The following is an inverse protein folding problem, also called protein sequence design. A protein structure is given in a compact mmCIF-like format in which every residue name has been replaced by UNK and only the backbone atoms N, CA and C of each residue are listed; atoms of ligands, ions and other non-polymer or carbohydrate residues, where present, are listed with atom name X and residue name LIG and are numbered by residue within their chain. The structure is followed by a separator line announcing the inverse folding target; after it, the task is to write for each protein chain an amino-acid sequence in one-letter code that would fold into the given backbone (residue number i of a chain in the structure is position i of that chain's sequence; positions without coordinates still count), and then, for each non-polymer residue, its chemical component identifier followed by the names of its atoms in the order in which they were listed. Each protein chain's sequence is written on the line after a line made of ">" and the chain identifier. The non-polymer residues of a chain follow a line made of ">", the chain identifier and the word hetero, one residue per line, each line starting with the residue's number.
data_IF_437415077794
#
_entry.id   IF_437415077794
#
_cell.length_a   1.000
_cell.length_b   1.000
_cell.length_c   1.000
_cell.angle_alpha   90.00
_cell.angle_beta   90.00
_cell.angle_gamma   90.00
#
_symmetry.space_group_name_H-M   'P 1'
#
loop_
_entity.id
_entity.type
_entity.pdbx_description
1 polymer ?
#
# COMPACT_ATOMS: atom_id res chain seq x y z
N UNK A 1 13.65 7.22 -26.43
CA UNK A 1 12.52 8.17 -25.59
C UNK A 1 12.26 8.35 -26.35
N UNK A 2 12.39 9.16 -27.99
CA UNK A 2 11.75 10.05 -28.68
C UNK A 2 10.35 9.04 -29.30
N UNK A 3 10.74 8.11 -29.47
CA UNK A 3 10.11 6.66 -29.79
C UNK A 3 8.87 6.83 -29.06
N UNK A 4 8.87 6.73 -27.84
CA UNK A 4 8.06 6.33 -26.23
C UNK A 4 7.42 7.52 -26.59
N UNK A 5 7.81 8.67 -26.85
CA UNK A 5 6.93 10.09 -26.27
C UNK A 5 5.84 9.72 -27.68
N UNK A 6 6.53 9.46 -29.37
CA UNK A 6 4.98 9.12 -30.07
C UNK A 6 4.54 8.58 -30.07
N UNK A 7 4.80 7.22 -29.16
CA UNK A 7 3.78 6.11 -28.44
C UNK A 7 2.66 6.50 -27.85
N UNK A 8 3.24 7.76 -26.93
CA UNK A 8 2.31 8.47 -25.46
C UNK A 8 1.33 9.62 -26.41
N UNK A 9 1.81 10.30 -27.38
CA UNK A 9 1.02 11.58 -27.79
C UNK A 9 0.22 10.71 -29.15
N UNK A 10 0.29 9.55 -29.80
CA UNK A 10 0.03 9.02 -30.95
C UNK A 10 0.72 9.78 -32.02
N UNK A 11 2.06 10.10 -32.03
CA UNK A 11 1.99 10.42 -33.34
C UNK A 11 3.31 9.64 -34.00
N UNK A 12 3.88 10.33 -34.98
CA UNK A 12 5.10 9.27 -36.16
C UNK A 12 6.11 10.37 -35.85
N UNK A 13 7.47 10.02 -36.12
CA UNK A 13 8.73 10.04 -35.81
C UNK A 13 9.47 11.07 -37.35
N UNK A 14 8.42 11.28 -38.11
CA UNK A 14 8.38 11.62 -39.07
C UNK A 14 7.54 12.78 -39.17
N UNK A 15 7.00 13.17 -38.20
CA UNK A 15 5.72 14.39 -37.85
C UNK A 15 6.38 15.34 -37.71
N UNK A 16 6.34 16.76 -38.56
CA UNK A 16 7.26 17.58 -37.97
C UNK A 16 6.58 18.50 -37.12
N UNK A 17 5.61 18.28 -36.37
CA UNK A 17 4.79 19.05 -35.13
C UNK A 17 4.47 18.02 -34.87
N UNK A 18 5.47 17.70 -33.30
CA UNK A 18 5.35 16.67 -32.49
C UNK A 18 6.12 16.89 -31.11
N UNK A 19 5.67 16.07 -30.30
CA UNK A 19 6.09 16.85 -28.98
C UNK A 19 7.91 15.88 -29.08
N UNK A 20 8.77 16.93 -28.74
CA UNK A 20 10.26 16.04 -28.60
C UNK A 20 11.56 16.94 -28.11
N UNK A 21 12.18 16.68 -27.37
CA UNK A 21 13.35 17.17 -26.53
C UNK A 21 14.33 18.09 -27.69
N UNK A 22 14.48 19.23 -27.45
CA UNK A 22 15.29 20.34 -27.75
C UNK A 22 16.68 20.08 -28.34
N UNK A 23 17.35 18.49 -27.71
CA UNK A 23 18.59 18.45 -28.08
C UNK A 23 19.04 17.06 -27.20
N UNK A 24 19.70 15.98 -27.14
CA UNK A 24 20.01 15.46 -27.18
C UNK A 24 21.11 15.03 -25.89
N UNK A 25 21.23 15.85 -25.33
CA UNK A 25 21.54 16.56 -24.04
C UNK A 25 21.01 15.91 -22.50
N UNK A 26 20.60 15.00 -22.82
CA UNK A 26 19.76 14.56 -21.04
C UNK A 26 20.31 13.14 -20.99
N UNK A 27 21.42 12.86 -20.83
CA UNK A 27 21.97 11.61 -20.44
C UNK A 27 23.15 12.26 -19.15
N UNK A 28 23.49 11.16 -18.49
CA UNK A 28 24.57 11.70 -17.31
C UNK A 28 25.78 11.57 -17.98
N UNK A 29 25.93 13.31 -17.73
CA UNK A 29 27.20 13.39 -18.30
C UNK A 29 28.72 12.53 -17.78
N UNK A 30 29.77 12.73 -18.33
CA UNK A 30 31.21 12.68 -17.76
C UNK A 30 31.60 13.96 -17.44
N UNK A 31 32.49 13.57 -16.09
CA UNK A 31 33.27 14.93 -15.40
C UNK A 31 33.85 15.86 -16.12
N UNK A 32 34.67 15.19 -17.30
CA UNK A 32 34.90 16.30 -18.58
C UNK A 32 34.21 17.08 -19.26
N UNK A 33 33.06 16.02 -19.42
CA UNK A 33 32.30 16.74 -20.27
C UNK A 33 31.68 18.31 -19.81
N UNK A 34 31.31 17.67 -18.15
CA UNK A 34 31.30 18.98 -17.05
C UNK A 34 31.29 20.10 -16.95
N UNK A 35 32.80 19.54 -16.84
CA UNK A 35 34.50 20.70 -16.73
C UNK A 35 34.40 21.34 -18.07
N UNK A 36 33.89 20.85 -19.37
CA UNK A 36 33.66 22.29 -20.43
C UNK A 36 32.63 23.02 -20.49
N UNK A 37 31.03 22.06 -20.15
CA UNK A 37 30.16 23.05 -20.12
C UNK A 37 30.40 24.25 -18.59
N UNK A 38 30.91 23.97 -17.91
CA UNK A 38 30.80 24.64 -16.51
C UNK A 38 32.41 25.39 -16.31
N UNK A 39 33.35 25.63 -17.79
CA UNK A 39 34.62 26.36 -17.40
C UNK A 39 34.51 27.56 -16.40
N UNK A 40 35.52 27.30 -15.44
CA UNK A 40 36.02 27.93 -14.24
C UNK A 40 35.29 27.27 -12.96
N UNK A 41 34.15 26.59 -13.17
CA UNK A 41 33.68 25.63 -11.62
C UNK A 41 34.05 24.90 -11.43
N UNK A 42 35.48 25.05 -11.44
CA UNK A 42 36.57 24.05 -10.99
C UNK A 42 35.76 23.16 -9.85
N UNK A 43 35.55 24.54 -8.66
CA UNK A 43 35.25 23.30 -7.51
C UNK A 43 33.65 22.69 -7.31
N UNK A 44 32.64 23.75 -7.65
CA UNK A 44 31.58 22.79 -8.10
C UNK A 44 31.57 21.25 -8.66
N UNK A 45 32.19 21.29 -9.44
CA UNK A 45 32.72 19.94 -9.83
C UNK A 45 32.59 19.07 -8.80
N UNK A 46 34.17 19.50 -7.99
CA UNK A 46 34.61 18.30 -6.96
C UNK A 46 33.86 18.60 -5.88
N UNK A 47 32.72 19.37 -5.58
CA UNK A 47 31.60 19.24 -4.12
C UNK A 47 30.50 17.94 -4.93
N UNK A 48 30.97 18.10 -5.90
CA UNK A 48 29.75 16.56 -6.22
C UNK A 48 30.42 15.18 -5.42
N UNK A 49 31.68 14.82 -5.42
CA UNK A 49 32.60 14.01 -4.49
C UNK A 49 32.14 14.29 -3.03
N UNK A 50 32.30 15.92 -2.57
CA UNK A 50 32.29 15.57 -1.11
C UNK A 50 30.53 15.26 -0.62
N UNK A 51 29.75 15.45 -1.57
CA UNK A 51 28.33 15.51 -1.76
C UNK A 51 27.92 14.03 -1.59
N UNK A 52 28.66 13.15 -2.60
CA UNK A 52 28.46 11.78 -2.39
C UNK A 52 29.17 10.86 -1.13
N UNK A 53 30.29 11.38 -0.54
CA UNK A 53 30.89 11.34 0.54
C UNK A 53 30.21 11.31 1.84
N UNK A 54 28.83 12.25 1.90
CA UNK A 54 28.42 12.48 2.86
C UNK A 54 27.06 11.85 2.79
N UNK A 55 27.18 11.12 1.63
CA UNK A 55 25.94 10.17 1.21
C UNK A 55 26.12 8.65 1.65
N UNK A 56 26.02 8.57 3.27
CA UNK A 56 26.30 6.96 3.76
C UNK A 56 25.28 6.50 4.47
N UNK A 57 24.64 5.85 3.50
CA UNK A 57 22.99 5.52 4.11
C UNK A 57 22.83 4.15 3.39
N UNK A 58 22.18 2.63 4.09
CA UNK A 58 21.92 1.79 3.11
C UNK A 58 20.45 1.61 3.75
N UNK A 59 19.49 1.64 2.69
CA UNK A 59 18.16 1.20 2.93
C UNK A 59 18.39 -0.36 3.58
N UNK A 60 17.70 -1.07 4.68
CA UNK A 60 17.72 -2.22 4.99
C UNK A 60 15.81 -2.60 4.40
N UNK A 61 15.90 -3.07 3.10
CA UNK A 61 14.40 -3.60 2.92
C UNK A 61 13.87 -4.92 3.74
N UNK A 62 14.48 -5.49 4.69
CA UNK A 62 14.27 -6.46 5.38
C UNK A 62 13.28 -6.45 6.43
N UNK A 63 13.68 -4.85 7.20
CA UNK A 63 12.88 -4.95 8.30
C UNK A 63 11.51 -3.93 8.04
N UNK A 64 10.18 -4.53 8.41
CA UNK A 64 9.09 -4.09 8.98
C UNK A 64 8.94 -2.95 9.79
N UNK A 65 8.35 -1.95 9.88
CA UNK A 65 8.05 -0.85 10.86
C UNK A 65 6.70 -0.37 10.87
N UNK A 66 6.14 -1.42 11.50
CA UNK A 66 4.51 -1.37 12.20
C UNK A 66 4.55 -1.11 12.98
N UNK A 67 3.28 -0.35 14.05
CA UNK A 67 3.60 0.42 15.24
C UNK A 67 3.16 -1.25 15.76
N UNK A 68 3.96 -1.47 16.98
CA UNK A 68 3.38 -2.66 18.24
C UNK A 68 1.77 -2.44 18.26
N UNK A 69 1.02 -3.41 17.98
CA UNK A 69 -0.10 -3.57 18.72
C UNK A 69 -0.55 -3.87 19.57
N UNK A 70 -1.07 -3.67 21.29
CA UNK A 70 -1.20 -3.77 22.30
C UNK A 70 -2.85 -4.92 22.14
N UNK A 71 -2.66 -5.95 22.71
CA UNK A 71 -3.57 -6.84 23.52
C UNK A 71 -3.28 -6.62 24.74
N UNK A 72 -4.47 -7.57 24.76
CA UNK A 72 -4.89 -7.84 26.54
C UNK A 72 -4.14 -9.22 26.96
N UNK A 73 -3.57 -8.52 28.06
CA UNK A 73 -2.57 -9.77 28.82
C UNK A 73 -3.03 -11.14 28.85
N UNK A 74 -2.21 -12.09 28.51
CA UNK A 74 -2.06 -13.36 27.91
C UNK A 74 -2.67 -13.49 26.71
N UNK A 75 -3.89 -12.82 25.70
CA UNK A 75 -4.10 -12.62 24.32
C UNK A 75 -2.54 -12.81 22.98
N UNK A 76 -2.70 -13.77 22.11
CA UNK A 76 -2.16 -13.04 21.02
C UNK A 76 -2.71 -12.42 20.33
N UNK A 77 -1.95 -11.70 19.25
CA UNK A 77 -2.35 -10.82 18.28
C UNK A 77 -3.56 -11.96 17.17
N UNK A 78 -2.41 -12.92 16.89
CA UNK A 78 -3.37 -14.04 15.94
C UNK A 78 -4.56 -14.37 16.56
N UNK A 79 -4.70 -14.78 17.88
CA UNK A 79 -6.25 -15.10 18.63
C UNK A 79 -6.97 -13.90 18.66
N UNK A 80 -6.59 -12.63 19.21
CA UNK A 80 -7.73 -11.39 19.02
C UNK A 80 -7.89 -10.95 17.58
N UNK A 81 -7.26 -10.99 16.45
CA UNK A 81 -7.87 -11.37 15.13
C UNK A 81 -9.46 -12.13 14.70
N UNK A 82 -8.58 -13.14 14.98
CA UNK A 82 -10.03 -14.54 14.95
C UNK A 82 -11.13 -13.79 15.41
N UNK A 83 -11.03 -13.79 16.90
CA UNK A 83 -11.70 -13.22 17.89
C UNK A 83 -13.21 -12.41 17.34
N UNK A 84 -12.06 -11.37 16.49
CA UNK A 84 -13.11 -9.78 15.96
C UNK A 84 -13.85 -10.54 15.11
N UNK A 85 -13.12 -11.40 14.01
CA UNK A 85 -13.39 -12.12 13.00
C UNK A 85 -14.71 -13.02 13.15
N UNK A 86 -14.62 -13.67 14.07
CA UNK A 86 -16.17 -14.31 14.43
C UNK A 86 -16.61 -13.75 15.01
N UNK A 87 -16.58 -12.76 15.80
CA UNK A 87 -17.78 -11.59 16.10
C UNK A 87 -18.48 -10.85 14.65
N UNK A 88 -17.58 -10.37 14.05
CA UNK A 88 -17.76 -10.00 13.07
C UNK A 88 -18.90 -10.69 11.72
N UNK A 89 -18.27 -12.15 11.52
CA UNK A 89 -19.18 -12.74 11.37
C UNK A 89 -20.33 -13.13 11.10
N UNK A 90 -20.45 -13.50 12.58
CA UNK A 90 -21.86 -12.95 13.47
C UNK A 90 -22.89 -12.10 13.19
N UNK A 91 -22.23 -10.84 13.52
CA UNK A 91 -22.92 -9.80 13.16
C UNK A 91 -23.58 -9.47 11.70
N UNK A 92 -22.49 -10.00 10.32
CA UNK A 92 -22.73 -10.15 9.25
C UNK A 92 -23.39 -10.94 8.34
N UNK A 93 -23.54 -11.61 8.98
CA UNK A 93 -24.61 -12.83 8.10
C UNK A 93 -25.67 -13.69 9.05
N UNK A 94 -26.70 -13.40 8.66
CA UNK A 94 -27.75 -14.15 9.80
C UNK A 94 -27.81 -15.42 9.99
N UNK A 95 -27.26 -16.50 8.66
CA UNK A 95 -27.02 -17.81 9.09
C UNK A 95 -25.54 -17.94 8.58
N UNK A 96 -24.20 -17.88 9.49
CA UNK A 96 -23.36 -18.25 9.46
C UNK A 96 -23.30 -20.04 8.77
N UNK A 97 -22.69 -20.01 7.43
CA UNK A 97 -22.53 -22.08 6.91
C UNK A 97 -21.08 -22.28 7.05
N UNK A 98 -20.85 -23.32 7.06
CA UNK A 98 -19.85 -24.37 6.99
C UNK A 98 -18.69 -23.73 6.35
N UNK A 99 -18.87 -23.16 4.85
CA UNK A 99 -18.34 -22.48 3.57
C UNK A 99 -18.21 -21.27 4.45
N UNK A 100 -18.84 -20.21 4.88
CA UNK A 100 -18.08 -19.35 5.28
C UNK A 100 -17.14 -19.10 6.55
N UNK A 101 -17.50 -20.05 7.59
CA UNK A 101 -16.32 -20.58 8.29
C UNK A 101 -14.44 -21.08 7.73
N UNK A 102 -15.04 -21.98 6.79
CA UNK A 102 -13.75 -22.38 5.71
C UNK A 102 -13.15 -21.51 5.28
N UNK A 103 -13.80 -20.80 4.91
CA UNK A 103 -13.28 -19.41 3.81
C UNK A 103 -12.48 -18.43 4.96
N UNK A 104 -13.09 -18.18 5.99
CA UNK A 104 -12.61 -16.93 7.14
C UNK A 104 -11.80 -17.81 7.59
N UNK A 105 -11.31 -19.08 8.50
CA UNK A 105 -10.02 -19.65 8.49
C UNK A 105 -9.03 -19.82 7.55
N UNK A 106 -9.48 -20.03 6.35
CA UNK A 106 -8.38 -20.13 5.37
C UNK A 106 -7.88 -18.64 4.96
N UNK A 107 -8.66 -17.62 5.29
CA UNK A 107 -8.06 -16.44 5.28
C UNK A 107 -7.20 -15.48 5.95
N UNK A 108 -7.84 -16.02 7.49
CA UNK A 108 -6.96 -15.58 8.49
C UNK A 108 -5.76 -16.81 8.64
N UNK A 109 -5.50 -17.76 8.59
CA UNK A 109 -4.24 -18.46 8.11
C UNK A 109 -3.65 -18.13 7.20
N UNK A 110 -4.06 -17.46 6.44
CA UNK A 110 -2.89 -16.51 5.09
C UNK A 110 -2.48 -15.64 5.40
N UNK A 111 -3.40 -14.88 6.57
CA UNK A 111 -2.61 -13.05 6.75
C UNK A 111 -1.57 -14.05 8.05
N UNK A 112 -1.63 -14.82 9.04
CA UNK A 112 -1.23 -15.09 9.98
C UNK A 112 0.13 -15.73 8.97
N UNK A 113 0.14 -16.33 8.36
CA UNK A 113 1.12 -17.08 7.83
C UNK A 113 2.61 -16.08 7.11
N UNK A 114 1.59 -15.00 6.77
CA UNK A 114 2.61 -13.89 5.87
C UNK A 114 2.95 -12.90 6.73
N UNK A 115 2.37 -13.10 8.45
CA UNK A 115 3.20 -12.10 9.68
C UNK A 115 1.84 -10.52 9.54
N UNK A 116 0.55 -10.67 8.93
CA UNK A 116 0.13 -9.41 8.58
C UNK A 116 -1.13 -9.82 9.44
N UNK A 117 -1.24 -10.57 10.90
CA UNK A 117 -2.29 -10.11 11.86
C UNK A 117 -2.41 -8.81 12.67
N UNK A 118 -1.00 -7.91 12.73
CA UNK A 118 -1.07 -6.77 13.23
C UNK A 118 -1.17 -5.32 12.34
N UNK A 119 -1.39 -5.66 11.35
CA UNK A 119 -1.32 -4.65 10.35
C UNK A 119 -3.10 -4.70 10.32
N UNK A 120 -3.50 -5.81 9.64
CA UNK A 120 -4.95 -5.51 10.24
C UNK A 120 -6.11 -4.97 11.31
N UNK A 121 -5.56 -5.28 12.37
CA UNK A 121 -5.61 -4.81 13.65
C UNK A 121 -5.54 -3.16 13.88
N UNK A 122 -4.07 -3.32 13.57
CA UNK A 122 -4.01 -1.77 13.48
C UNK A 122 -5.27 -0.76 12.55
N UNK A 123 -5.78 -1.62 11.24
CA UNK A 123 -6.65 -1.18 10.36
C UNK A 123 -7.96 -1.09 11.14
N UNK A 124 -8.02 -2.02 11.33
CA UNK A 124 -9.51 -2.30 11.80
C UNK A 124 -9.61 -0.95 13.34
N UNK A 125 -8.62 -0.78 14.08
CA UNK A 125 -8.69 -0.06 14.78
C UNK A 125 -8.62 1.60 14.44
N UNK A 126 -8.20 1.97 13.39
CA UNK A 126 -8.66 3.36 13.12
C UNK A 126 -9.83 3.06 12.22
N UNK A 127 -10.56 2.28 11.69
CA UNK A 127 -11.83 2.73 11.30
C UNK A 127 -13.32 2.29 12.45
N UNK A 128 -12.63 1.62 13.14
CA UNK A 128 -13.34 1.42 14.64
C UNK A 128 -13.86 2.79 15.44
N UNK A 129 -12.31 3.52 15.45
CA UNK A 129 -12.23 4.64 15.93
C UNK A 129 -13.09 5.87 15.48
N UNK A 130 -13.19 5.92 14.33
CA UNK A 130 -13.67 6.93 13.25
C UNK A 130 -15.08 6.46 13.45
N UNK A 131 -15.84 5.10 13.52
CA UNK A 131 -17.10 4.66 13.61
C UNK A 131 -17.64 5.37 14.67
N UNK A 132 -17.04 4.98 15.38
CA UNK A 132 -17.46 5.20 16.78
C UNK A 132 -18.03 6.76 17.30
N UNK A 133 -17.03 7.50 17.01
CA UNK A 133 -17.61 9.13 16.74
C UNK A 133 -17.95 9.75 15.61
N UNK A 134 -18.32 8.94 14.68
CA UNK A 134 -19.64 9.67 13.70
C UNK A 134 -18.88 9.91 13.04
N UNK A 135 -17.58 9.81 12.73
CA UNK A 135 -16.76 10.11 11.70
C UNK A 135 -16.85 9.47 10.51
N UNK A 136 -17.63 9.92 9.31
CA UNK A 136 -17.64 8.65 7.91
C UNK A 136 -16.97 7.86 7.13
N UNK A 137 -16.72 6.88 7.19
CA UNK A 137 -15.63 6.40 6.49
C UNK A 137 -16.50 5.64 5.15
N UNK A 138 -15.08 5.71 3.88
CA UNK A 138 -16.17 5.03 2.92
C UNK A 138 -16.11 3.55 3.14
N UNK A 139 -16.83 2.65 1.86
CA UNK A 139 -17.18 1.51 1.96
C UNK A 139 -16.03 0.86 1.39
N UNK A 140 -15.27 0.71 1.15
CA UNK A 140 -13.56 0.46 1.13
C UNK A 140 -13.57 0.31 -0.57
N UNK A 141 -12.00 0.31 -0.88
CA UNK A 141 -11.71 0.16 -2.27
C UNK A 141 -10.85 -1.07 -2.66
N UNK A 142 -11.09 -0.92 -3.77
CA UNK A 142 -9.37 -2.17 -4.19
C UNK A 142 -9.97 -3.53 -3.98
N UNK A 143 -8.52 -4.19 -3.72
CA UNK A 143 -8.52 -5.41 -3.89
C UNK A 143 -9.10 -5.79 -1.88
N UNK A 144 -8.70 -4.97 -1.16
CA UNK A 144 -9.25 -5.40 -0.27
C UNK A 144 -10.78 -5.93 0.04
N UNK A 145 -11.63 -5.50 -0.74
CA UNK A 145 -13.12 -5.97 -1.05
C UNK A 145 -13.01 -7.34 -1.28
N UNK A 146 -11.92 -8.51 -1.34
CA UNK A 146 -12.53 -9.40 -1.89
C UNK A 146 -11.67 -10.08 -0.65
N UNK A 147 -11.47 -9.56 0.49
CA UNK A 147 -11.84 -10.42 1.81
C UNK A 147 -12.50 -10.61 2.62
N UNK A 148 -12.64 -11.56 2.80
CA UNK A 148 -13.99 -11.90 4.37
C UNK A 148 -13.24 -11.46 5.21
N UNK A 149 -12.54 -11.68 5.92
CA UNK A 149 -11.62 -10.75 7.10
C UNK A 149 -11.80 -9.22 7.36
N UNK A 150 -11.74 -8.53 6.23
CA UNK A 150 -11.77 -7.55 6.01
C UNK A 150 -13.12 -6.78 6.07
N UNK A 151 -14.27 -7.78 5.36
CA UNK A 151 -15.65 -7.37 6.09
C UNK A 151 -16.22 -7.77 7.15
N UNK A 152 -15.41 -8.52 7.75
CA UNK A 152 -16.01 -8.90 9.27
C UNK A 152 -15.28 -7.87 10.27
N UNK A 153 -14.23 -7.51 10.24
CA UNK A 153 -13.94 -5.90 10.93
C UNK A 153 -14.01 -4.51 10.66
N UNK A 154 -15.26 -4.80 9.14
CA UNK A 154 -15.79 -3.66 9.22
C UNK A 154 -14.99 -2.91 8.44
N UNK A 155 -13.89 -3.42 7.83
CA UNK A 155 -13.33 -2.65 7.04
C UNK A 155 -13.76 -2.37 5.95
N UNK A 156 -14.24 -2.84 4.90
CA UNK A 156 -14.97 -3.29 4.13
C UNK A 156 -16.46 -3.67 4.12
N UNK A 157 -17.42 -2.35 3.40
CA UNK A 157 -18.77 -2.72 3.09
C UNK A 157 -19.09 -3.38 2.53
N UNK A 158 -18.27 -4.52 1.23
CA UNK A 158 -18.42 -4.83 0.24
C UNK A 158 -18.41 -6.42 0.81
N UNK A 159 -19.68 -7.32 0.83
CA UNK A 159 -19.80 -8.58 0.57
C UNK A 159 -18.97 -9.35 -0.11
N UNK A 160 -17.79 -9.91 -0.31
CA UNK A 160 -16.49 -10.98 -1.00
C UNK A 160 -17.62 -12.22 -1.42
N UNK A 161 -18.37 -12.55 -0.86
CA UNK A 161 -19.23 -13.83 -1.06
C UNK A 161 -20.32 -13.62 -1.84
N UNK A 162 -20.78 -12.75 -1.22
CA UNK A 162 -22.11 -12.19 -2.66
C UNK A 162 -21.93 -11.83 -3.58
N UNK A 163 -20.69 -11.39 -3.56
CA UNK A 163 -19.82 -10.73 -5.05
C UNK A 163 -19.26 -11.42 -5.70
N UNK A 164 -18.66 -12.79 -5.50
CA UNK A 164 -17.99 -13.81 -5.47
C UNK A 164 -16.73 -12.89 -5.77
N UNK A 165 -15.88 -12.18 -4.75
CA UNK A 165 -14.80 -11.95 -4.70
C UNK A 165 -13.56 -12.75 -4.60
N UNK A 166 -12.65 -12.38 -4.99
CA UNK A 166 -11.07 -13.38 -4.85
C UNK A 166 -10.23 -12.55 -3.87
N UNK A 167 -9.96 -13.78 -2.73
CA UNK A 167 -9.12 -13.51 -2.10
C UNK A 167 -7.80 -12.97 -2.35
N UNK A 168 -7.56 -13.86 -2.92
CA UNK A 168 -6.08 -14.22 -3.79
C UNK A 168 -5.49 -12.94 -4.53
N UNK A 169 -6.79 -12.37 -4.91
CA UNK A 169 -6.50 -10.85 -5.37
C UNK A 169 -6.07 -9.59 -4.82
N UNK A 170 -6.19 -10.00 -3.33
CA UNK A 170 -5.88 -8.98 -2.04
C UNK A 170 -4.56 -9.78 -1.92
N UNK A 171 -4.72 -10.90 -0.95
CA UNK A 171 -3.44 -10.94 -0.70
C UNK A 171 -3.23 -13.22 -0.93
N UNK A 172 -1.62 -12.91 -1.85
CA UNK A 172 -1.05 -13.78 -2.55
C UNK A 172 -0.22 -14.56 -1.80
N UNK A 173 0.60 -15.69 -1.26
CA UNK A 173 1.36 -16.21 -0.54
C UNK A 173 2.38 -16.16 -1.46
N UNK A 174 2.59 -16.56 -2.87
CA UNK A 174 3.07 -16.42 -3.95
C UNK A 174 4.01 -14.88 -4.60
N UNK A 175 3.25 -13.88 -3.85
CA UNK A 175 3.57 -12.28 -3.98
C UNK A 175 3.76 -11.95 -2.86
N UNK A 176 5.29 -11.98 -2.61
CA UNK A 176 5.60 -11.86 -1.21
C UNK A 176 5.79 -9.94 -1.20
N UNK A 177 4.54 -9.01 -0.77
CA UNK A 177 4.19 -7.45 -1.17
C UNK A 177 3.39 -7.81 0.15
N UNK A 178 3.46 -6.47 1.03
CA UNK A 178 2.24 -5.99 1.97
C UNK A 178 1.25 -5.45 1.23
N UNK A 179 0.24 -5.91 2.10
CA UNK A 179 -1.20 -5.58 1.47
C UNK A 179 -1.63 -4.00 1.63
N UNK A 180 -2.33 -3.23 0.80
CA UNK A 180 -2.43 -2.54 0.89
C UNK A 180 -4.27 -2.08 0.62
N UNK A 181 -4.36 -1.84 2.12
CA UNK A 181 -5.60 -1.45 2.19
C UNK A 181 -6.13 -0.26 2.04
N UNK A 182 -6.91 0.43 1.06
CA UNK A 182 -7.23 2.01 1.16
C UNK A 182 -8.42 2.41 1.78
N UNK A 183 -8.10 3.64 2.69
CA UNK A 183 -9.18 3.94 3.43
C UNK A 183 -9.37 5.12 3.67
N UNK A 184 -10.69 5.42 3.02
CA UNK A 184 -11.35 7.24 3.16
C UNK A 184 -11.84 7.10 3.98
N UNK A 185 -11.02 8.69 4.52
CA UNK A 185 -12.52 9.08 5.52
C UNK A 185 -12.80 10.47 5.13
N UNK A 186 -13.64 10.96 5.94
CA UNK A 186 -14.46 12.32 5.97
C UNK A 186 -13.25 13.33 5.86
N UNK A 187 -13.05 14.05 5.02
CA UNK A 187 -12.37 14.88 4.73
C UNK A 187 -12.02 16.00 6.19
N UNK A 188 -13.11 16.72 6.27
CA UNK A 188 -13.12 17.60 7.49
C UNK A 188 -12.85 17.28 8.76
N UNK A 189 -13.32 15.89 9.22
CA UNK A 189 -12.74 14.91 10.53
C UNK A 189 -11.81 14.18 10.11
N UNK A 190 -10.63 13.81 9.24
CA UNK A 190 -9.75 12.92 8.79
C UNK A 190 -8.52 13.20 9.95
N UNK A 191 -8.55 14.46 10.00
CA UNK A 191 -7.17 14.72 11.06
C UNK A 191 -7.28 14.33 12.29
N UNK A 192 -8.39 13.95 12.89
CA UNK A 192 -9.03 13.53 13.93
C UNK A 192 -9.00 12.31 14.21
N UNK A 193 -8.06 11.35 13.05
CA UNK A 193 -8.38 10.00 13.10
C UNK A 193 -7.02 9.81 12.98
N UNK A 194 -5.76 10.45 12.73
CA UNK A 194 -4.50 10.37 11.98
C UNK A 194 -3.81 10.95 13.29
N UNK A 195 -4.52 11.92 14.03
CA UNK A 195 -3.75 12.11 15.68
C UNK A 195 -4.22 11.30 16.65
#
# INVERSE_FOLDING_TARGET
>A
HDVLLCIKTGARLSDEVRMKFPSDDFYLKSEDEMRMLFPGQTKAIENTLEVAEKCNFDFDFNSQHLPDFEVSEGETKEGYLRKLCCEGLEKRYKNVTNELRERLEFELDTIHNMGYDEYFLIVHDFIHYAKTRGIPVGPGRGSAAGSLVSYCLDITCVDPIKYNLLFERFLNPERVSMPDIDIDFCKDRRQEVID
#
